data_IF_888361447613
#
_entry.id   IF_888361447613
#
_cell.length_a   1.000
_cell.length_b   1.000
_cell.length_c   1.000
_cell.angle_alpha   90.00
_cell.angle_beta   90.00
_cell.angle_gamma   90.00
#
_symmetry.space_group_name_H-M   'P 1'
#
loop_
_entity.id
_entity.type
_entity.pdbx_description
1 polymer ?
#
# COMPACT_ATOMS: atom_id res chain seq x y z
N UNK A 1 -42.50 12.15 -39.58
CA UNK A 1 -41.64 11.95 -38.49
C UNK A 1 -41.12 10.98 -38.69
N UNK A 2 -39.50 11.23 -39.03
CA UNK A 2 -38.89 10.03 -38.76
C UNK A 2 -38.89 9.34 -37.75
N UNK A 3 -39.27 8.18 -37.06
CA UNK A 3 -38.21 7.44 -35.79
C UNK A 3 -37.24 6.94 -36.03
N UNK A 4 -36.22 7.68 -35.38
CA UNK A 4 -34.84 7.00 -34.97
C UNK A 4 -35.09 5.82 -33.84
N UNK A 5 -34.62 4.87 -34.12
CA UNK A 5 -34.94 3.37 -33.42
C UNK A 5 -33.42 3.42 -32.57
N UNK A 6 -33.25 3.42 -31.27
CA UNK A 6 -31.78 3.23 -30.73
C UNK A 6 -32.03 2.07 -30.30
N UNK A 7 -31.26 1.39 -30.62
CA UNK A 7 -30.81 0.02 -30.23
C UNK A 7 -29.82 -0.08 -29.37
N UNK A 8 -30.74 -0.12 -28.06
CA UNK A 8 -29.72 -0.37 -27.26
C UNK A 8 -29.64 -2.00 -26.77
N UNK A 9 -27.70 -1.80 -27.58
CA UNK A 9 -27.74 -3.23 -27.29
C UNK A 9 -26.94 -3.90 -25.82
N UNK A 10 -27.85 -4.38 -25.07
CA UNK A 10 -27.55 -5.03 -24.08
C UNK A 10 -26.93 -6.13 -23.61
N UNK A 11 -25.64 -5.94 -23.51
CA UNK A 11 -24.92 -7.33 -23.23
C UNK A 11 -25.41 -7.83 -21.59
N UNK A 12 -26.36 -8.98 -22.14
CA UNK A 12 -26.54 -9.59 -20.29
C UNK A 12 -25.41 -10.72 -20.63
N UNK A 13 -24.07 -10.62 -19.98
CA UNK A 13 -23.35 -12.23 -19.42
C UNK A 13 -23.68 -12.68 -18.92
N UNK A 14 -24.36 -13.95 -19.00
CA UNK A 14 -24.66 -15.18 -18.06
C UNK A 14 -23.79 -15.86 -17.87
N UNK A 15 -23.30 -15.54 -16.43
CA UNK A 15 -22.13 -16.58 -15.93
C UNK A 15 -22.35 -17.96 -15.63
N UNK A 16 -21.80 -19.07 -15.93
CA UNK A 16 -21.80 -20.14 -15.36
C UNK A 16 -21.18 -20.92 -15.19
N UNK A 17 -20.79 -22.00 -13.68
CA UNK A 17 -19.63 -22.21 -13.58
C UNK A 17 -19.26 -23.49 -13.91
N UNK A 18 -17.86 -22.73 -14.29
CA UNK A 18 -16.97 -24.35 -14.89
C UNK A 18 -15.96 -24.50 -14.30
N UNK A 19 -15.53 -25.41 -13.07
CA UNK A 19 -14.63 -25.68 -12.42
C UNK A 19 -13.20 -26.45 -13.41
N UNK A 20 -12.67 -25.97 -13.67
CA UNK A 20 -11.53 -26.87 -14.46
C UNK A 20 -9.94 -27.23 -13.53
N UNK A 21 -10.53 -28.31 -12.87
CA UNK A 21 -9.17 -28.87 -12.08
C UNK A 21 -8.31 -29.68 -13.04
N UNK A 22 -7.80 -28.71 -13.75
CA UNK A 22 -6.33 -29.26 -14.40
C UNK A 22 -5.13 -28.97 -14.16
N UNK A 23 -3.84 -29.74 -13.94
CA UNK A 23 -2.53 -28.85 -13.93
C UNK A 23 -2.12 -29.36 -14.81
N UNK A 24 -1.13 -27.77 -15.07
CA UNK A 24 -0.09 -27.33 -15.65
C UNK A 24 -0.47 -26.44 -17.23
N UNK A 25 -1.41 -25.64 -16.71
CA UNK A 25 -1.32 -24.81 -17.80
C UNK A 25 -1.98 -23.04 -16.90
N UNK A 26 -1.51 -22.35 -17.38
CA UNK A 26 -1.56 -20.43 -16.50
C UNK A 26 -3.35 -20.35 -16.43
N UNK A 27 -3.91 -20.07 -15.21
CA UNK A 27 -4.85 -19.79 -14.86
C UNK A 27 -5.75 -19.19 -15.80
N UNK A 28 -5.14 -18.31 -17.02
CA UNK A 28 -5.82 -17.59 -17.79
C UNK A 28 -4.90 -17.59 -18.89
N UNK A 29 -5.39 -17.51 -20.35
CA UNK A 29 -4.41 -17.61 -21.42
C UNK A 29 -3.47 -16.51 -21.89
N UNK A 30 -3.87 -14.72 -21.05
CA UNK A 30 -3.15 -13.80 -21.03
C UNK A 30 -2.64 -13.52 -20.04
N UNK A 31 -2.01 -14.89 -19.28
CA UNK A 31 -0.83 -14.21 -17.86
C UNK A 31 0.17 -15.15 -17.95
N UNK A 32 1.33 -14.83 -17.97
CA UNK A 32 2.61 -15.25 -17.74
C UNK A 32 3.13 -15.09 -16.28
N UNK A 33 3.54 -16.60 -15.59
CA UNK A 33 3.76 -16.61 -14.79
C UNK A 33 4.79 -15.61 -14.11
N UNK A 34 5.76 -14.77 -15.55
CA UNK A 34 6.89 -13.70 -15.20
C UNK A 34 6.27 -12.51 -15.12
N UNK A 35 4.84 -12.20 -15.24
CA UNK A 35 3.74 -10.97 -15.07
C UNK A 35 3.86 -10.75 -13.57
N UNK A 36 4.37 -9.42 -13.40
CA UNK A 36 4.77 -8.90 -12.02
C UNK A 36 3.74 -9.08 -10.94
N UNK A 37 2.15 -9.18 -11.26
CA UNK A 37 1.03 -9.20 -11.10
C UNK A 37 0.58 -10.27 -11.04
N UNK A 38 1.18 -11.46 -11.32
CA UNK A 38 0.56 -12.66 -11.71
C UNK A 38 0.16 -13.32 -10.24
N UNK A 39 1.10 -13.42 -9.31
CA UNK A 39 1.09 -13.94 -7.79
C UNK A 39 -0.34 -13.45 -7.47
N UNK A 40 -0.74 -11.96 -7.46
CA UNK A 40 -1.68 -11.31 -7.05
C UNK A 40 -3.17 -11.47 -7.67
N UNK A 41 -2.78 -11.86 -8.87
CA UNK A 41 -4.16 -12.51 -9.74
C UNK A 41 -4.22 -14.38 -8.89
N UNK A 42 -3.27 -14.84 -8.72
CA UNK A 42 -4.05 -16.21 -8.63
C UNK A 42 -4.35 -16.58 -7.43
N UNK A 43 -4.06 -15.58 -6.62
CA UNK A 43 -4.39 -15.55 -5.11
C UNK A 43 -5.83 -14.95 -4.63
N UNK A 44 -5.66 -13.79 -5.44
CA UNK A 44 -7.15 -13.13 -5.28
C UNK A 44 -8.21 -14.17 -6.39
N UNK A 45 -7.93 -14.71 -7.43
CA UNK A 45 -8.67 -15.72 -7.84
C UNK A 45 -8.92 -17.21 -7.31
N UNK A 46 -7.47 -17.26 -6.40
CA UNK A 46 -7.97 -18.71 -5.74
C UNK A 46 -8.93 -18.38 -4.38
N UNK A 47 -9.52 -16.82 -3.67
CA UNK A 47 -9.58 -16.78 -2.79
C UNK A 47 -11.35 -15.90 -3.61
N UNK A 48 -11.42 -16.48 -4.84
CA UNK A 48 -12.98 -16.05 -5.34
C UNK A 48 -12.99 -14.01 -5.01
N UNK A 49 -12.47 -13.79 -5.02
CA UNK A 49 -12.54 -12.38 -4.84
C UNK A 49 -12.39 -11.52 -6.36
N UNK A 50 -11.67 -12.05 -7.57
CA UNK A 50 -12.09 -11.65 -8.64
C UNK A 50 -12.04 -12.91 -9.70
N UNK A 51 -12.78 -12.52 -10.80
CA UNK A 51 -12.53 -13.62 -11.76
C UNK A 51 -12.15 -13.15 -13.03
N UNK A 52 -12.29 -14.11 -13.95
CA UNK A 52 -11.75 -13.50 -14.98
C UNK A 52 -12.54 -13.63 -16.19
N UNK A 53 -12.91 -13.55 -17.37
CA UNK A 53 -13.71 -13.24 -18.14
C UNK A 53 -14.23 -14.97 -19.05
N UNK A 54 -15.55 -15.35 -19.50
CA UNK A 54 -15.40 -16.43 -19.94
C UNK A 54 -15.02 -16.46 -21.51
N UNK A 55 -14.47 -15.75 -21.86
CA UNK A 55 -13.77 -15.83 -22.82
C UNK A 55 -12.48 -16.73 -22.21
N UNK A 56 -12.19 -17.24 -21.19
CA UNK A 56 -10.63 -17.77 -20.36
C UNK A 56 -9.59 -16.81 -20.48
N UNK A 57 -9.79 -15.10 -20.31
CA UNK A 57 -8.78 -14.52 -20.73
C UNK A 57 -8.90 -13.55 -19.10
N UNK A 58 -7.98 -12.93 -18.60
CA UNK A 58 -8.16 -12.27 -17.53
C UNK A 58 -8.44 -10.53 -17.50
N UNK A 59 -7.85 -10.33 -18.92
CA UNK A 59 -7.87 -8.48 -19.61
C UNK A 59 -6.97 -7.80 -18.57
N UNK A 60 -5.33 -8.17 -18.06
CA UNK A 60 -4.91 -7.29 -17.24
C UNK A 60 -4.86 -5.77 -17.33
N UNK A 61 -4.79 -5.77 -18.31
CA UNK A 61 -4.65 -4.10 -19.23
C UNK A 61 -5.70 -3.15 -19.14
N UNK A 62 -7.09 -4.07 -18.98
CA UNK A 62 -8.19 -3.41 -19.34
C UNK A 62 -8.60 -2.74 -18.22
N UNK A 63 -8.70 -1.34 -17.87
CA UNK A 63 -9.54 -0.11 -16.69
C UNK A 63 -10.44 -0.68 -16.52
N UNK A 64 -10.48 -0.67 -15.15
CA UNK A 64 -11.61 -1.52 -13.99
C UNK A 64 -12.82 0.05 -13.92
N UNK A 65 -13.95 -0.58 -13.79
CA UNK A 65 -15.20 0.28 -13.51
C UNK A 65 -15.39 0.83 -12.20
N UNK A 66 -15.95 1.51 -11.44
CA UNK A 66 -16.20 1.99 -9.97
C UNK A 66 -16.83 1.27 -9.34
N UNK A 67 -17.95 0.49 -9.98
CA UNK A 67 -18.71 -0.61 -9.60
C UNK A 67 -17.69 -2.13 -9.50
N UNK A 68 -16.94 -2.52 -10.44
CA UNK A 68 -16.07 -3.63 -10.52
C UNK A 68 -15.36 -3.49 -9.39
N UNK A 69 -14.62 -2.41 -9.10
CA UNK A 69 -13.59 -2.16 -7.94
C UNK A 69 -14.65 -2.32 -6.60
N UNK A 70 -15.72 -2.02 -6.31
CA UNK A 70 -16.35 -1.57 -5.06
C UNK A 70 -16.55 -2.88 -4.53
N UNK A 71 -16.78 -4.17 -5.60
CA UNK A 71 -17.62 -5.70 -5.92
C UNK A 71 -16.25 -6.27 -5.49
N UNK A 72 -14.96 -5.97 -5.86
CA UNK A 72 -13.77 -6.60 -5.34
C UNK A 72 -13.53 -6.45 -3.98
N UNK A 73 -13.74 -4.87 -3.56
CA UNK A 73 -13.29 -4.74 -2.20
C UNK A 73 -14.71 -5.35 -1.15
N UNK A 74 -16.33 -5.12 -1.15
CA UNK A 74 -16.98 -5.86 -0.87
C UNK A 74 -16.70 -7.50 -0.50
N UNK A 75 -16.26 -8.25 -1.71
CA UNK A 75 -16.05 -9.50 -1.79
C UNK A 75 -15.02 -9.92 -0.83
N UNK A 76 -14.05 -8.99 -0.91
CA UNK A 76 -12.52 -9.10 -0.03
C UNK A 76 -12.56 -9.24 1.06
N UNK A 77 -13.69 -8.38 1.63
CA UNK A 77 -14.36 -8.03 3.11
C UNK A 77 -14.99 -9.52 3.43
N UNK A 78 -15.72 -10.13 2.54
CA UNK A 78 -16.31 -11.51 2.56
C UNK A 78 -17.93 -11.24 2.42
N UNK A 79 -18.40 -10.42 1.95
CA UNK A 79 -19.42 -10.50 1.51
C UNK A 79 -19.91 -10.78 0.01
N UNK A 80 -20.33 -11.95 0.13
CA UNK A 80 -20.53 -12.43 -1.35
C UNK A 80 -21.50 -12.42 -1.64
N UNK A 81 -22.21 -11.47 -2.38
CA UNK A 81 -23.88 -11.08 -2.75
C UNK A 81 -23.92 -11.63 -4.10
N UNK A 82 -25.27 -11.80 -4.16
CA UNK A 82 -25.83 -12.17 -5.91
C UNK A 82 -25.74 -10.82 -6.39
N UNK A 83 -25.83 -10.87 -7.58
CA UNK A 83 -26.19 -9.50 -8.32
C UNK A 83 -27.35 -8.98 -8.85
N UNK A 84 -27.50 -7.36 -8.68
CA UNK A 84 -28.93 -7.21 -8.79
C UNK A 84 -29.85 -7.34 -10.12
N UNK A 85 -31.05 -7.25 -10.07
CA UNK A 85 -31.75 -7.42 -11.38
C UNK A 85 -31.83 -6.22 -12.40
N UNK A 86 -32.05 -5.41 -12.00
CA UNK A 86 -32.02 -3.95 -12.85
C UNK A 86 -30.24 -3.77 -13.04
N UNK A 87 -29.70 -3.89 -12.15
CA UNK A 87 -28.08 -3.34 -11.81
C UNK A 87 -27.33 -4.15 -11.29
N UNK A 88 -26.35 -5.05 -12.18
CA UNK A 88 -25.76 -5.98 -11.50
C UNK A 88 -25.28 -5.68 -10.24
N UNK A 89 -24.62 -4.54 -9.97
CA UNK A 89 -23.39 -4.12 -9.03
C UNK A 89 -24.38 -3.30 -7.72
N UNK A 90 -25.91 -3.45 -7.89
CA UNK A 90 -26.58 -2.29 -7.13
C UNK A 90 -26.49 -3.11 -5.19
N UNK A 91 -26.94 -4.91 -4.90
CA UNK A 91 -26.21 -4.99 -4.15
C UNK A 91 -24.90 -4.84 -3.14
N UNK A 92 -23.70 -4.78 -4.34
CA UNK A 92 -22.60 -4.35 -3.75
C UNK A 92 -22.10 -3.47 -2.90
N UNK A 93 -23.12 -2.05 -4.10
CA UNK A 93 -22.88 -0.85 -3.98
C UNK A 93 -23.96 -0.40 -2.75
N UNK A 94 -24.73 -1.05 -2.39
CA UNK A 94 -25.31 -0.90 -1.01
C UNK A 94 -24.65 -1.28 0.21
N UNK A 95 -24.22 -2.13 0.24
CA UNK A 95 -23.04 -3.35 0.65
C UNK A 95 -22.03 -2.19 0.96
N UNK A 96 -21.56 -1.78 0.48
CA UNK A 96 -20.07 -0.80 0.44
C UNK A 96 -20.95 0.63 0.70
N UNK A 97 -21.89 1.28 0.86
CA UNK A 97 -22.77 2.22 1.38
C UNK A 97 -22.73 2.05 2.66
N UNK A 98 -23.65 0.77 3.20
CA UNK A 98 -24.17 0.17 4.42
C UNK A 98 -22.50 0.19 5.21
N UNK A 99 -21.63 -0.39 4.76
CA UNK A 99 -20.03 -0.55 5.18
C UNK A 99 -19.80 1.08 5.22
N UNK A 100 -20.17 1.93 4.54
CA UNK A 100 -19.19 3.17 4.38
C UNK A 100 -17.79 3.53 4.18
N UNK A 101 -17.56 2.31 3.40
CA UNK A 101 -16.75 2.24 2.13
C UNK A 101 -16.79 3.56 1.02
N UNK A 102 -18.08 3.57 0.42
CA UNK A 102 -18.82 4.51 -0.79
C UNK A 102 -19.71 5.10 0.36
N UNK A 103 -19.72 6.86 0.12
CA UNK A 103 -20.66 7.60 1.00
C UNK A 103 -21.49 8.19 -0.68
N UNK A 104 -22.82 8.71 0.03
CA UNK A 104 -23.30 9.52 -1.09
C UNK A 104 -22.96 11.16 -1.59
N UNK A 105 -22.72 11.16 -2.66
CA UNK A 105 -22.21 12.21 -3.13
C UNK A 105 -20.35 11.79 -3.99
N UNK A 106 -19.93 10.65 -3.33
CA UNK A 106 -18.70 10.31 -3.52
C UNK A 106 -18.73 10.20 -5.45
N UNK A 107 -19.41 9.59 -5.96
CA UNK A 107 -19.27 9.22 -7.29
C UNK A 107 -20.91 10.07 -8.04
N UNK A 108 -20.81 9.97 -9.18
CA UNK A 108 -21.86 10.58 -10.15
C UNK A 108 -22.50 9.28 -10.42
N UNK A 109 -21.53 8.42 -11.39
CA UNK A 109 -21.79 7.11 -11.74
C UNK A 109 -20.57 6.39 -11.19
N UNK A 110 -21.04 5.00 -11.12
CA UNK A 110 -20.69 4.10 -10.58
C UNK A 110 -20.00 2.69 -12.40
N UNK A 111 -20.65 3.15 -13.11
CA UNK A 111 -20.07 2.61 -14.53
C UNK A 111 -18.99 3.27 -15.24
N UNK A 112 -18.76 4.49 -15.22
CA UNK A 112 -17.44 4.95 -15.20
C UNK A 112 -15.98 4.48 -14.82
N UNK A 113 -15.06 4.29 -15.60
CA UNK A 113 -13.48 3.63 -15.38
C UNK A 113 -13.11 4.71 -13.92
N UNK A 114 -12.75 3.94 -12.72
CA UNK A 114 -12.26 4.55 -11.70
C UNK A 114 -10.48 4.87 -11.99
N UNK A 115 -10.51 6.52 -11.43
CA UNK A 115 -9.26 6.82 -11.22
C UNK A 115 -8.26 6.47 -10.23
N UNK A 116 -6.86 6.52 -10.34
CA UNK A 116 -6.16 5.98 -8.73
C UNK A 116 -6.42 6.58 -7.50
N UNK A 117 -6.70 8.07 -7.93
CA UNK A 117 -7.50 9.33 -6.46
C UNK A 117 -8.65 8.35 -5.85
N UNK A 118 -9.85 8.05 -6.65
CA UNK A 118 -10.42 7.23 -6.11
C UNK A 118 -10.42 6.07 -5.73
N UNK A 119 -9.56 5.21 -6.39
CA UNK A 119 -9.48 4.01 -5.77
C UNK A 119 -8.37 4.20 -4.28
N UNK A 120 -7.73 5.12 -4.43
CA UNK A 120 -7.18 5.37 -3.16
C UNK A 120 -7.95 5.62 -1.58
N UNK A 121 -8.82 6.36 -2.02
CA UNK A 121 -10.21 6.66 -0.99
C UNK A 121 -10.82 5.86 -0.50
N UNK A 122 -11.12 4.72 -1.75
CA UNK A 122 -12.36 3.35 -1.47
C UNK A 122 -11.18 2.56 -0.55
N UNK A 123 -9.94 2.52 -0.76
CA UNK A 123 -8.86 1.33 -0.20
C UNK A 123 -8.65 1.74 1.09
N UNK A 124 -8.85 3.14 1.06
CA UNK A 124 -7.70 3.53 2.37
C UNK A 124 -9.29 3.27 3.38
N UNK A 125 -10.33 3.67 2.92
CA UNK A 125 -11.46 3.49 3.89
C UNK A 125 -12.03 2.03 4.37
N UNK A 126 -11.44 1.26 3.28
CA UNK A 126 -11.67 -0.08 3.65
C UNK A 126 -10.79 -0.84 4.69
N UNK A 127 -9.76 -0.27 4.42
CA UNK A 127 -8.50 -0.16 5.80
C UNK A 127 -8.96 -0.04 6.88
N UNK A 128 -9.05 1.70 7.04
CA UNK A 128 -9.45 1.75 8.16
C UNK A 128 -10.83 1.15 8.90
N UNK A 129 -12.02 0.72 8.08
CA UNK A 129 -12.84 -0.24 8.74
C UNK A 129 -12.57 -1.45 9.23
N UNK A 130 -10.61 -1.80 8.47
CA UNK A 130 -10.71 -3.30 8.91
C UNK A 130 -9.79 -3.39 10.29
N UNK A 131 -9.06 -2.46 9.99
CA UNK A 131 -8.07 -1.86 11.29
C UNK A 131 -8.71 -0.94 12.43
N UNK A 132 -9.95 -0.42 12.60
CA UNK A 132 -9.95 0.71 13.60
C UNK A 132 -9.07 1.63 13.51
N UNK A 133 -8.48 1.93 12.45
CA UNK A 133 -7.51 3.01 12.14
C UNK A 133 -8.82 3.99 11.51
N UNK A 134 -8.54 5.37 12.28
CA UNK A 134 -8.92 6.67 11.78
C UNK A 134 -8.32 7.55 11.44
N UNK A 135 -8.39 7.82 10.39
CA UNK A 135 -7.73 9.00 9.66
C UNK A 135 -7.67 10.54 9.85
N UNK A 136 -7.50 11.18 10.82
CA UNK A 136 -7.16 12.64 10.97
C UNK A 136 -6.20 12.88 12.04
N UNK A 137 -5.23 12.97 12.26
CA UNK A 137 -4.16 13.35 12.65
C UNK A 137 -2.79 13.46 11.52
N UNK A 138 -2.41 13.97 10.49
CA UNK A 138 -1.08 14.38 10.46
C UNK A 138 -1.00 15.53 11.09
N UNK A 139 0.31 15.76 11.47
CA UNK A 139 1.04 16.18 12.38
C UNK A 139 2.17 17.19 11.86
N UNK A 140 1.93 18.18 11.21
CA UNK A 140 3.46 18.55 10.43
C UNK A 140 4.27 17.93 9.58
N UNK A 141 5.43 17.67 9.88
CA UNK A 141 6.47 17.06 8.98
C UNK A 141 6.36 16.11 7.69
N UNK A 142 5.35 14.55 8.09
CA UNK A 142 5.22 13.78 7.12
C UNK A 142 4.32 14.21 6.57
N UNK A 143 3.29 14.92 6.40
CA UNK A 143 2.62 14.80 5.07
C UNK A 143 3.78 15.42 4.16
N UNK A 144 4.74 16.54 4.52
CA UNK A 144 5.47 17.15 3.40
C UNK A 144 6.76 16.25 2.93
N UNK A 145 7.02 15.28 3.77
CA UNK A 145 7.81 14.14 3.67
C UNK A 145 7.48 13.47 2.29
N UNK A 146 5.77 12.87 2.58
CA UNK A 146 5.32 12.15 1.62
C UNK A 146 4.88 12.82 0.27
N UNK A 147 4.76 13.77 0.34
CA UNK A 147 4.24 14.82 -0.90
C UNK A 147 5.44 15.27 -1.73
N UNK A 148 6.33 15.50 -1.12
CA UNK A 148 8.15 15.63 -1.92
C UNK A 148 8.20 14.69 -2.36
N UNK A 149 7.94 13.41 -2.07
CA UNK A 149 7.99 12.04 -3.32
C UNK A 149 6.91 11.90 -4.19
N UNK A 150 5.97 12.68 -4.11
CA UNK A 150 4.76 12.49 -5.24
C UNK A 150 4.68 13.75 -6.65
N UNK A 151 5.61 13.92 -7.21
CA UNK A 151 5.73 14.87 -8.40
C UNK A 151 4.51 15.60 -9.36
N UNK A 152 3.61 14.89 -8.96
CA UNK A 152 2.21 15.00 -10.10
C UNK A 152 1.17 15.44 -8.43
N UNK A 153 1.14 15.44 -7.35
CA UNK A 153 0.43 15.46 -6.37
C UNK A 153 -0.52 17.01 -6.02
N UNK A 154 -0.13 17.77 -6.73
CA UNK A 154 -0.84 19.06 -7.12
C UNK A 154 -1.58 18.76 -7.71
N UNK A 155 -1.52 17.88 -8.36
CA UNK A 155 -2.19 17.83 -9.71
C UNK A 155 -4.08 16.86 -9.23
N UNK A 156 -3.69 15.98 -8.09
CA UNK A 156 -5.13 15.77 -7.17
C UNK A 156 -5.80 16.58 -7.29
N UNK A 157 -7.37 16.30 -6.77
CA UNK A 157 -8.44 17.31 -6.16
C UNK A 157 -8.31 17.12 -5.01
N UNK A 158 -8.70 18.42 -3.88
CA UNK A 158 -8.31 18.62 -2.95
C UNK A 158 -9.08 17.64 -2.09
N UNK A 159 -10.13 17.22 -2.14
CA UNK A 159 -11.04 16.12 -1.16
C UNK A 159 -10.23 14.29 -1.30
N UNK A 160 -9.77 14.60 -2.88
CA UNK A 160 -8.77 13.07 -2.65
C UNK A 160 -7.09 13.01 -2.17
N UNK A 161 -6.66 14.34 -1.84
CA UNK A 161 -5.52 14.38 -1.27
C UNK A 161 -5.36 13.98 -0.22
N UNK A 162 -6.32 14.01 0.84
CA UNK A 162 -5.62 13.07 2.22
C UNK A 162 -5.82 11.32 1.85
N UNK A 163 -6.57 10.60 0.80
CA UNK A 163 -6.69 9.45 0.84
C UNK A 163 -5.20 8.78 0.21
N UNK A 164 -4.67 9.99 -0.89
CA UNK A 164 -3.28 9.36 -1.84
C UNK A 164 -2.89 9.64 -0.72
N UNK A 165 -1.78 10.55 0.63
CA UNK A 165 -1.28 10.42 1.60
C UNK A 165 -1.36 9.05 2.22
N UNK A 166 -2.87 8.84 3.04
CA UNK A 166 -2.66 7.50 3.68
C UNK A 166 -2.27 6.59 2.72
N UNK A 167 -2.90 6.33 1.47
CA UNK A 167 -2.22 5.20 0.67
C UNK A 167 -0.99 5.13 0.41
N UNK A 168 0.19 6.02 0.73
CA UNK A 168 0.83 6.02 0.85
C UNK A 168 1.70 5.57 1.92
N UNK A 169 1.25 6.16 2.96
CA UNK A 169 1.57 5.56 4.04
C UNK A 169 1.39 4.33 5.17
N UNK A 170 0.37 3.91 4.26
CA UNK A 170 -0.54 2.49 4.37
C UNK A 170 0.26 1.24 3.78
N UNK A 171 1.05 1.76 2.41
CA UNK A 171 1.65 1.18 1.68
C UNK A 171 0.68 0.13 1.07
N UNK A 172 -0.81 0.77 0.84
CA UNK A 172 -1.62 0.21 0.22
C UNK A 172 -1.19 0.48 -1.68
N UNK A 173 -1.20 1.56 -1.73
CA UNK A 173 -0.08 2.42 -3.09
C UNK A 173 0.90 3.07 -2.64
N UNK A 174 1.93 2.79 -3.95
CA UNK A 174 3.28 3.38 -3.56
C UNK A 174 3.73 4.04 -4.54
N UNK A 175 2.90 4.75 -5.79
CA UNK A 175 3.10 5.78 -7.10
C UNK A 175 3.85 4.37 -8.08
N UNK A 176 4.07 4.95 -9.09
CA UNK A 176 5.17 4.93 -10.27
C UNK A 176 6.64 4.77 -10.46
N UNK A 177 7.73 4.11 -10.75
CA UNK A 177 8.87 4.73 -10.81
C UNK A 177 9.39 5.82 -11.34
N UNK A 178 8.69 6.31 -11.77
CA UNK A 178 8.86 7.69 -12.60
C UNK A 178 8.26 8.57 -11.56
N UNK A 179 8.00 8.20 -10.14
CA UNK A 179 8.22 9.68 -9.07
C UNK A 179 6.36 9.91 -9.46
N UNK A 180 5.58 9.09 -9.99
CA UNK A 180 4.40 10.26 -10.13
C UNK A 180 3.11 9.71 -9.30
N UNK A 181 2.17 10.19 -8.69
CA UNK A 181 0.79 8.90 -8.39
C UNK A 181 -0.33 9.29 -9.71
N UNK A 182 0.03 10.08 -10.52
CA UNK A 182 -1.06 10.07 -11.62
C UNK A 182 -2.52 9.51 -11.00
N UNK A 183 -3.16 11.34 -10.41
CA UNK A 183 -4.42 11.29 -9.69
C UNK A 183 -5.89 10.76 -10.68
N UNK A 184 -5.76 11.45 -11.78
CA UNK A 184 -6.61 11.25 -12.94
C UNK A 184 -6.82 9.95 -13.69
N UNK A 185 -5.38 9.26 -14.02
CA UNK A 185 -5.34 7.90 -14.70
C UNK A 185 -6.11 6.90 -14.01
N UNK A 186 -6.80 6.24 -14.89
CA UNK A 186 -7.75 4.89 -14.94
C UNK A 186 -6.51 3.84 -14.22
N UNK A 187 -6.96 3.33 -13.18
CA UNK A 187 -5.88 1.69 -12.94
C UNK A 187 -6.41 1.24 -13.41
N UNK A 188 -5.56 -0.24 -14.01
CA UNK A 188 -5.89 -1.21 -14.86
C UNK A 188 -6.11 -2.41 -14.00
N UNK A 189 -7.04 -3.44 -14.04
CA UNK A 189 -6.98 -4.58 -13.42
C UNK A 189 -6.01 -5.29 -13.01
N UNK A 190 -4.97 -5.59 -13.54
CA UNK A 190 -3.55 -5.90 -12.98
C UNK A 190 -3.46 -4.85 -11.70
N UNK A 191 -3.05 -3.62 -11.76
CA UNK A 191 -3.05 -2.76 -10.90
C UNK A 191 -3.84 -2.82 -9.32
N UNK A 192 -5.09 -3.44 -9.65
CA UNK A 192 -5.99 -3.52 -8.97
C UNK A 192 -6.14 -4.19 -7.75
N UNK A 193 -5.93 -5.16 -8.55
CA UNK A 193 -5.29 -7.01 -7.92
C UNK A 193 -4.14 -6.75 -6.98
N UNK A 194 -3.26 -5.64 -7.13
CA UNK A 194 -2.27 -5.25 -6.74
C UNK A 194 -2.43 -4.83 -5.10
N UNK A 195 -3.14 -3.45 -5.52
CA UNK A 195 -3.62 -2.92 -4.11
C UNK A 195 -4.55 -3.93 -3.32
N UNK A 196 -5.87 -4.69 -4.11
CA UNK A 196 -6.50 -5.50 -3.23
C UNK A 196 -5.35 -6.68 -2.60
N UNK A 197 -4.31 -6.94 -2.77
CA UNK A 197 -3.95 -7.74 -2.07
C UNK A 197 -2.93 -7.03 -1.16
N UNK A 198 -2.78 -5.95 -1.12
CA UNK A 198 -2.32 -5.22 0.03
C UNK A 198 -3.36 -4.85 1.09
N UNK A 199 -4.37 -4.76 0.61
CA UNK A 199 -5.45 -4.65 1.77
C UNK A 199 -5.73 -5.74 2.44
N UNK A 200 -5.91 -6.89 2.21
CA UNK A 200 -6.32 -8.20 2.47
C UNK A 200 -4.84 -9.17 2.83
N UNK A 201 -4.07 -8.29 3.23
CA UNK A 201 -2.38 -8.65 3.40
C UNK A 201 -1.41 -8.20 3.73
N UNK A 202 -1.61 -7.36 5.07
CA UNK A 202 -0.93 -6.68 5.78
C UNK A 202 1.00 -6.68 5.26
N UNK A 203 1.03 -7.94 5.56
CA UNK A 203 2.76 -7.98 5.00
C UNK A 203 3.34 -7.89 3.33
N UNK A 204 1.90 -7.76 2.65
CA UNK A 204 2.19 -7.33 1.26
C UNK A 204 2.45 -5.72 0.97
N UNK A 205 2.08 -4.80 2.15
CA UNK A 205 1.97 -3.28 1.81
C UNK A 205 3.76 -3.11 1.93
N UNK A 206 3.43 -1.76 0.99
CA UNK A 206 4.93 -1.41 0.49
C UNK A 206 4.93 -0.04 1.24
N UNK A 207 4.63 -0.06 2.58
CA UNK A 207 4.56 1.32 3.32
C UNK A 207 5.76 2.13 2.69
N UNK A 208 5.19 3.49 2.79
CA UNK A 208 5.99 4.40 2.74
C UNK A 208 6.60 5.26 4.12
N UNK A 209 7.39 3.65 4.21
CA UNK A 209 9.10 4.29 4.95
C UNK A 209 9.50 5.37 5.15
N UNK A 210 9.05 6.36 5.78
CA UNK A 210 10.60 7.40 6.02
C UNK A 210 11.18 6.87 6.23
N UNK A 211 12.54 6.53 5.27
CA UNK A 211 13.91 6.26 5.61
C UNK A 211 14.50 7.61 5.99
N UNK A 212 13.91 7.93 7.38
CA UNK A 212 14.31 8.91 8.03
C UNK A 212 15.61 8.33 8.24
N UNK A 213 17.01 9.22 8.73
CA UNK A 213 17.60 9.50 10.02
C UNK A 213 16.84 10.33 10.45
N UNK A 214 16.19 10.28 11.49
CA UNK A 214 15.02 11.32 12.40
C UNK A 214 16.64 11.79 12.70
N UNK A 215 17.33 12.62 12.29
CA UNK A 215 18.06 13.57 13.32
C UNK A 215 17.30 14.52 13.94
N UNK A 216 16.77 14.22 15.01
CA UNK A 216 15.66 14.39 16.21
C UNK A 216 16.36 15.60 17.11
N UNK A 217 16.83 16.77 16.53
CA UNK A 217 17.37 17.93 17.01
C UNK A 217 15.77 17.96 18.16
N UNK A 218 16.47 17.84 19.63
CA UNK A 218 14.92 17.31 20.42
C UNK A 218 13.81 16.88 20.13
N UNK A 219 13.82 15.50 20.97
CA UNK A 219 13.10 14.76 21.00
C UNK A 219 11.64 15.05 22.32
N UNK A 220 10.66 14.88 21.94
CA UNK A 220 9.59 15.57 23.18
C UNK A 220 9.75 14.18 24.08
N UNK A 221 10.14 14.72 25.29
CA UNK A 221 10.40 13.82 26.37
C UNK A 221 11.85 13.51 26.72
N UNK A 222 12.86 13.99 25.80
CA UNK A 222 14.28 14.14 26.19
C UNK A 222 14.63 15.48 25.90
N UNK A 223 15.99 15.53 26.75
CA UNK A 223 16.36 16.94 27.52
C UNK A 223 17.38 17.18 25.63
N UNK A 224 16.52 18.19 24.61
CA UNK A 224 17.54 19.04 23.64
C UNK A 224 18.90 19.02 23.78
N UNK A 225 19.48 19.19 24.91
CA UNK A 225 20.79 19.11 25.00
C UNK A 225 21.52 17.78 24.82
N UNK A 226 20.99 17.22 25.02
CA UNK A 226 21.44 15.60 25.23
C UNK A 226 21.51 14.94 23.77
N UNK A 227 20.66 14.96 22.86
CA UNK A 227 20.53 13.30 21.99
C UNK A 227 20.84 14.09 20.44
N UNK A 228 21.94 13.71 20.07
CA UNK A 228 22.78 13.87 18.34
C UNK A 228 21.90 13.42 17.48
N UNK A 229 20.82 12.01 17.34
CA UNK A 229 21.05 11.76 16.23
C UNK A 229 19.82 10.17 16.84
N UNK A 230 19.09 10.09 15.85
CA UNK A 230 18.48 8.65 16.39
C UNK A 230 18.15 8.23 14.58
N UNK A 231 18.86 6.56 14.26
CA UNK A 231 18.28 6.18 12.97
C UNK A 231 17.26 5.14 13.60
N UNK A 232 16.51 4.39 12.79
CA UNK A 232 15.31 3.42 12.60
C UNK A 232 15.59 2.60 11.61
N UNK A 233 15.88 1.20 11.79
CA UNK A 233 15.76 0.20 11.14
C UNK A 233 14.82 -0.52 10.63
N UNK A 234 13.26 -1.03 10.12
CA UNK A 234 12.53 -1.51 9.95
C UNK A 234 13.01 -2.92 9.52
N UNK A 235 12.79 -3.78 10.47
CA UNK A 235 12.86 -5.67 9.85
C UNK A 235 11.85 -6.20 9.02
N UNK A 236 10.93 -5.52 9.05
CA UNK A 236 10.28 -6.05 8.12
C UNK A 236 10.18 -6.04 6.74
N UNK A 237 10.79 -5.00 6.32
CA UNK A 237 11.09 -4.38 5.37
C UNK A 237 12.58 -4.34 4.62
N UNK A 238 12.95 -4.49 3.32
CA UNK A 238 14.12 -4.56 2.44
C UNK A 238 15.11 -3.93 2.89
N UNK A 239 16.35 -4.87 3.68
CA UNK A 239 16.95 -4.46 4.31
C UNK A 239 18.02 -3.50 3.71
N UNK A 240 18.90 -3.84 2.59
CA UNK A 240 19.90 -3.69 1.81
C UNK A 240 19.69 -2.16 1.45
N UNK A 241 18.78 -1.28 1.15
CA UNK A 241 18.59 0.61 1.25
C UNK A 241 18.60 0.79 2.44
N UNK A 242 18.11 0.58 3.60
CA UNK A 242 18.29 0.67 4.63
C UNK A 242 19.62 0.72 5.44
N UNK A 243 20.92 -0.40 5.32
CA UNK A 243 22.02 -0.52 5.94
C UNK A 243 22.83 0.69 5.09
N UNK A 244 22.57 0.88 3.80
CA UNK A 244 23.52 1.82 2.87
C UNK A 244 23.13 3.22 2.83
N UNK A 245 21.83 3.09 3.65
CA UNK A 245 21.51 4.77 4.19
C UNK A 245 22.32 4.83 5.40
N UNK A 246 22.21 3.98 6.28
CA UNK A 246 22.58 4.14 7.95
C UNK A 246 23.93 3.81 7.77
N UNK A 247 24.74 2.92 6.84
CA UNK A 247 26.22 3.05 6.95
C UNK A 247 26.68 4.80 6.01
N UNK A 248 26.15 5.33 4.99
CA UNK A 248 26.54 5.89 4.76
C UNK A 248 26.24 7.53 5.63
N UNK A 249 25.44 7.28 6.32
CA UNK A 249 25.49 8.58 7.78
C UNK A 249 26.18 8.55 8.68
N UNK A 250 26.47 7.18 9.07
CA UNK A 250 27.76 7.04 10.34
C UNK A 250 28.98 7.17 9.87
N UNK A 251 29.38 6.94 8.71
CA UNK A 251 30.69 7.21 8.48
C UNK A 251 30.95 9.08 8.57
N UNK A 252 29.92 9.53 7.96
CA UNK A 252 30.27 11.04 8.24
C UNK A 252 30.05 11.42 9.71
N UNK A 253 28.87 11.25 10.15
CA UNK A 253 28.49 11.14 12.31
C UNK A 253 29.75 10.80 13.08
N UNK A 254 30.68 9.73 12.76
CA UNK A 254 30.85 8.79 14.24
C UNK A 254 32.18 8.03 13.58
N UNK A 255 32.83 8.07 12.27
CA UNK A 255 33.72 7.74 11.17
C UNK A 255 33.28 6.37 11.17
N UNK A 256 34.93 6.01 10.23
CA UNK A 256 35.01 4.24 9.87
C UNK A 256 34.85 3.51 10.52
N UNK A 257 35.91 3.64 11.64
CA UNK A 257 35.76 2.52 12.91
C UNK A 257 34.43 2.17 13.43
N UNK A 258 34.06 3.17 13.99
CA UNK A 258 32.63 3.24 14.39
C UNK A 258 31.78 2.74 14.13
N UNK A 259 31.61 2.77 12.63
CA UNK A 259 30.40 2.70 11.54
C UNK A 259 30.37 1.48 11.23
N UNK A 260 32.15 0.71 11.10
CA UNK A 260 31.72 -0.74 10.68
C UNK A 260 31.34 -1.49 12.23
N UNK A 261 31.95 -1.30 12.87
CA UNK A 261 31.48 -1.57 14.72
C UNK A 261 29.71 -2.04 14.71
N UNK A 262 29.05 -0.52 14.84
CA UNK A 262 27.74 -0.70 14.79
C UNK A 262 27.18 -1.25 13.40
N UNK A 263 27.23 -1.48 12.15
CA UNK A 263 26.71 -2.26 10.99
C UNK A 263 27.35 -3.66 11.67
N UNK A 264 27.82 -4.16 12.15
CA UNK A 264 28.12 -5.11 12.50
C UNK A 264 27.32 -5.62 13.27
N UNK A 265 26.84 -5.12 14.52
CA UNK A 265 26.23 -5.52 15.39
C UNK A 265 24.27 -4.73 15.04
N UNK A 266 23.96 -4.16 13.84
CA UNK A 266 22.83 -3.93 13.26
C UNK A 266 22.62 -5.03 13.09
N UNK A 267 23.46 -5.60 11.59
CA UNK A 267 23.00 -6.74 10.76
C UNK A 267 22.75 -8.00 11.56
N UNK A 268 23.79 -8.49 12.95
CA UNK A 268 23.41 -9.46 13.47
C UNK A 268 22.47 -9.09 14.28
N UNK A 269 21.72 -8.28 14.86
CA UNK A 269 20.55 -8.13 15.12
C UNK A 269 19.04 -7.94 14.26
N UNK A 270 19.03 -7.73 13.08
CA UNK A 270 17.89 -8.19 12.48
C UNK A 270 18.17 -9.79 12.07
N UNK A 271 19.27 -10.34 12.36
CA UNK A 271 19.07 -11.48 11.85
C UNK A 271 18.14 -12.18 13.19
N UNK A 272 19.00 -11.98 14.90
CA UNK A 272 18.68 -12.16 15.94
C UNK A 272 18.39 -11.55 16.86
N UNK A 273 16.61 -10.43 16.93
CA UNK A 273 16.61 -9.54 17.26
C UNK A 273 16.27 -9.44 19.19
N UNK A 274 15.85 -10.67 19.26
CA UNK A 274 15.42 -10.95 20.84
C UNK A 274 16.69 -11.36 20.96
N UNK A 275 17.32 -11.88 21.09
CA UNK A 275 18.80 -12.85 21.32
C UNK A 275 19.79 -11.69 21.86
N UNK A 276 20.01 -11.08 21.15
CA UNK A 276 21.29 -9.56 21.37
C UNK A 276 21.18 -8.86 22.58
N UNK A 277 21.19 -7.99 23.16
CA UNK A 277 20.98 -6.53 24.11
C UNK A 277 21.35 -6.14 23.51
N UNK A 278 20.64 -4.87 23.94
CA UNK A 278 21.39 -3.09 24.11
C UNK A 278 22.80 -3.29 23.94
N UNK A 279 23.40 -2.86 23.37
CA UNK A 279 24.75 -2.23 23.16
C UNK A 279 24.98 -0.86 23.42
N UNK A 280 26.39 -0.48 24.22
CA UNK A 280 26.81 1.14 23.89
C UNK A 280 28.15 1.16 23.41
N UNK A 281 28.47 2.20 22.77
CA UNK A 281 29.99 2.39 22.20
C UNK A 281 30.10 3.65 22.47
N UNK A 282 31.49 4.09 22.97
CA UNK A 282 31.80 5.59 23.14
C UNK A 282 31.96 5.92 21.95
N UNK A 283 31.66 7.34 21.71
CA UNK A 283 31.74 8.15 21.07
C UNK A 283 32.37 9.96 21.42
N UNK A 284 32.86 10.99 20.87
CA UNK A 284 33.47 11.95 21.06
C UNK A 284 34.28 12.61 22.87
N UNK A 285 34.45 11.21 23.60
CA UNK A 285 35.03 11.63 24.66
C UNK A 285 33.58 11.05 25.80
N UNK A 286 32.55 11.93 25.84
CA UNK A 286 31.43 11.32 27.08
C UNK A 286 30.31 11.25 26.63
N UNK A 287 30.26 11.47 25.05
CA UNK A 287 29.18 10.98 24.38
C UNK A 287 29.27 9.02 23.85
N UNK A 288 27.95 9.05 23.67
CA UNK A 288 27.91 7.74 23.52
C UNK A 288 26.87 6.92 22.48
N UNK A 289 26.53 5.81 21.94
CA UNK A 289 26.05 5.39 20.75
C UNK A 289 25.13 4.00 21.24
N UNK A 290 23.81 3.62 21.69
CA UNK A 290 23.13 3.17 21.74
C UNK A 290 22.66 2.22 20.62
N UNK A 291 23.15 1.06 20.34
CA UNK A 291 22.12 0.44 19.31
C UNK A 291 21.02 -0.63 20.27
N UNK A 292 19.75 -0.45 20.13
CA UNK A 292 19.17 -1.11 20.90
C UNK A 292 17.47 -1.37 20.04
N UNK A 293 16.88 -2.57 20.32
CA UNK A 293 15.55 -2.72 19.65
C UNK A 293 14.22 -2.47 20.35
N UNK A 294 14.19 -1.04 20.58
CA UNK A 294 12.72 -1.08 21.47
C UNK A 294 11.18 -1.22 21.00
N UNK A 295 11.33 -1.47 20.33
CA UNK A 295 10.02 -1.78 19.71
C UNK A 295 9.53 -3.58 19.63
N UNK A 296 10.52 -4.64 20.25
CA UNK A 296 10.29 -5.66 19.54
C UNK A 296 11.00 -6.59 18.01
N UNK A 297 10.12 -6.99 17.07
CA UNK A 297 10.45 -7.59 15.92
C UNK A 297 10.33 -6.61 15.04
N UNK A 298 10.15 -5.28 15.20
CA UNK A 298 9.45 -4.20 13.97
C UNK A 298 10.92 -3.75 13.72
N UNK A 299 11.90 -3.11 14.88
CA UNK A 299 12.42 -2.10 14.87
C UNK A 299 14.17 -2.76 15.20
N UNK A 300 14.82 -2.05 15.19
CA UNK A 300 16.34 -1.60 14.99
C UNK A 300 16.45 -0.29 15.52
N UNK A 301 16.69 0.82 16.54
CA UNK A 301 17.63 1.80 16.73
C UNK A 301 18.89 2.00 17.31
N UNK A 302 19.36 3.27 15.97
CA UNK A 302 20.64 3.51 16.29
C UNK A 302 21.05 5.17 16.91
N UNK A 303 20.93 5.09 18.40
CA UNK A 303 20.81 6.40 18.77
C UNK A 303 22.27 7.14 19.32
N UNK A 304 22.46 8.52 19.24
CA UNK A 304 23.76 9.05 20.05
C UNK A 304 23.25 10.37 20.83
N UNK A 305 24.21 10.37 21.85
CA UNK A 305 23.69 11.28 23.08
C UNK A 305 24.69 11.17 23.61
#
# INVERSE_FOLDING_TARGET
MKKVGISVIMIALILVFTFNTGKGLGIFKDLKESDWFYENVVVLVGKGIIEGYTDGEFKPTIAMTTDQFIKTMVVALGHKLENGREYWAEPYIEKALDLGIVKNGDFTSYNNTITRAEMAMLTVRVVEMLEGVKTYTYVGSEEEKITSTISDYSSASASLKPYIIKAYELGTITGYPDGKFKPRDSLKRSEACTVIRRVIDEKMRDRFVFYGIEIIDNLDGHDPDLVDFVIRINVLSPLEAQYDKTKTFLLDAVGEKLTNEIMILVKTKTDFQDIIPSKFFEWKGDKKIEVASPGGYTDISISGW
#
